data_IF_238497068985
#
_entry.id   IF_238497068985
#
_cell.length_a   1.000
_cell.length_b   1.000
_cell.length_c   1.000
_cell.angle_alpha   90.00
_cell.angle_beta   90.00
_cell.angle_gamma   90.00
#
_symmetry.space_group_name_H-M   'P 1'
#
loop_
_entity.id
_entity.type
_entity.pdbx_description
1 polymer ?
#
# COMPACT_ATOMS: atom_id res chain seq x y z
N UNK A 1 -6.30 -10.69 -14.00
CA UNK A 1 -5.76 -9.92 -12.92
C UNK A 1 -5.72 -8.28 -13.54
N UNK A 2 -6.06 -7.32 -12.73
CA UNK A 2 -5.86 -5.28 -13.52
C UNK A 2 -4.32 -5.49 -13.79
N UNK A 3 -4.10 -4.31 -14.38
CA UNK A 3 -2.90 -3.87 -14.77
C UNK A 3 -2.03 -3.55 -13.16
N UNK A 4 -0.90 -3.45 -13.33
CA UNK A 4 0.15 -3.10 -12.21
C UNK A 4 0.09 -1.45 -11.85
N UNK A 5 -0.28 -0.63 -12.64
CA UNK A 5 -0.98 0.58 -12.64
C UNK A 5 -1.95 1.03 -11.38
N UNK A 6 -2.82 -0.08 -11.21
CA UNK A 6 -3.91 -0.17 -9.92
C UNK A 6 -3.13 -0.91 -8.66
N UNK A 7 -1.87 -0.91 -8.69
CA UNK A 7 -1.01 -1.65 -7.60
C UNK A 7 -0.20 -0.90 -6.74
N UNK A 8 0.53 -0.01 -8.25
CA UNK A 8 1.25 0.99 -7.73
C UNK A 8 0.71 2.68 -8.48
N UNK A 9 0.38 2.64 -7.22
CA UNK A 9 -0.25 4.29 -7.33
C UNK A 9 0.72 5.49 -7.32
N UNK A 10 0.78 6.29 -7.72
CA UNK A 10 1.32 7.61 -7.24
C UNK A 10 0.09 8.57 -6.17
N UNK A 11 0.12 8.77 -5.56
CA UNK A 11 -0.53 9.43 -4.30
C UNK A 11 -0.18 10.05 -3.58
N UNK A 12 -0.74 10.84 -2.37
CA UNK A 12 -0.49 11.57 -0.86
C UNK A 12 -1.02 10.81 -0.06
N UNK A 13 0.01 10.05 0.88
CA UNK A 13 -0.61 9.76 2.17
C UNK A 13 -1.82 10.35 2.61
N UNK A 14 -1.76 9.87 3.97
CA UNK A 14 -1.35 8.74 4.70
C UNK A 14 -2.16 7.06 4.08
N UNK A 15 -3.67 7.74 3.54
CA UNK A 15 -3.91 6.59 3.54
C UNK A 15 -4.43 5.58 1.87
N UNK A 16 -4.50 4.88 1.43
CA UNK A 16 -5.01 4.52 0.06
C UNK A 16 -6.37 4.64 0.13
N UNK A 17 -7.07 3.87 1.49
CA UNK A 17 -8.29 4.26 1.32
C UNK A 17 -9.31 5.43 1.89
N UNK A 18 -8.63 5.74 2.60
CA UNK A 18 -8.83 7.15 3.70
C UNK A 18 -8.55 8.07 2.78
N UNK A 19 -7.64 8.28 1.77
CA UNK A 19 -7.02 9.70 1.27
C UNK A 19 -7.19 9.65 -0.10
N UNK A 20 -6.33 9.05 -1.09
CA UNK A 20 -6.35 8.36 -2.42
C UNK A 20 -7.50 8.49 -2.97
N UNK A 21 -8.45 7.37 -2.21
CA UNK A 21 -9.78 7.29 -2.65
C UNK A 21 -10.81 8.85 -2.71
N UNK A 22 -10.75 8.82 -1.58
CA UNK A 22 -11.87 9.96 -1.22
C UNK A 22 -11.42 11.17 -1.92
N UNK A 23 -10.17 11.27 -2.57
CA UNK A 23 -9.57 12.60 -3.43
C UNK A 23 -9.36 12.23 -5.11
N UNK A 24 -9.89 11.20 -5.25
CA UNK A 24 -9.96 10.32 -6.52
C UNK A 24 -11.71 10.38 -6.77
N UNK A 25 -12.41 10.21 -5.69
CA UNK A 25 -13.52 9.99 -5.57
C UNK A 25 -14.10 12.24 -6.46
N UNK A 26 -13.80 12.97 -5.04
CA UNK A 26 -13.73 14.79 -5.15
C UNK A 26 -13.00 14.69 -6.80
N UNK A 27 -12.11 14.30 -7.12
CA UNK A 27 -11.71 14.54 -8.23
C UNK A 27 -12.73 14.52 -9.57
N UNK A 28 -13.29 13.00 -9.99
CA UNK A 28 -13.96 12.28 -10.41
C UNK A 28 -15.44 13.28 -10.48
N UNK A 29 -15.93 13.55 -9.68
CA UNK A 29 -17.33 14.58 -9.08
C UNK A 29 -16.99 15.94 -9.42
N UNK A 30 -15.88 16.28 -9.31
CA UNK A 30 -15.84 17.82 -9.98
C UNK A 30 -16.00 17.84 -11.13
N UNK A 31 -15.08 16.88 -11.79
CA UNK A 31 -15.14 16.85 -13.36
C UNK A 31 -16.78 16.78 -14.21
N UNK A 32 -16.85 16.50 -13.30
CA UNK A 32 -18.58 15.66 -13.63
C UNK A 32 -19.70 17.18 -13.04
N UNK A 33 -19.38 18.02 -12.30
CA UNK A 33 -19.85 18.86 -12.26
C UNK A 33 -19.31 20.27 -11.98
N UNK A 34 -18.51 20.59 -12.98
CA UNK A 34 -17.33 21.72 -13.34
C UNK A 34 -17.95 23.38 -12.58
N UNK A 35 -19.20 23.25 -12.80
CA UNK A 35 -20.29 24.36 -12.70
C UNK A 35 -21.34 24.91 -11.40
N UNK A 36 -20.74 23.90 -10.29
CA UNK A 36 -21.42 23.53 -8.97
C UNK A 36 -20.82 24.94 -8.23
N UNK A 37 -21.76 24.99 -7.64
CA UNK A 37 -22.23 26.49 -6.42
C UNK A 37 -21.48 26.23 -5.30
N UNK A 38 -21.36 24.83 -5.06
CA UNK A 38 -21.15 24.04 -3.67
C UNK A 38 -21.15 22.73 -3.38
N UNK A 39 -20.79 22.26 -2.31
CA UNK A 39 -20.82 20.45 -2.55
C UNK A 39 -21.19 20.26 -1.07
N UNK A 40 -21.90 19.20 -1.02
CA UNK A 40 -22.24 18.42 0.29
C UNK A 40 -21.51 17.09 0.00
N UNK A 41 -20.39 16.35 1.06
CA UNK A 41 -20.16 14.89 0.85
C UNK A 41 -20.43 14.86 2.13
N UNK A 42 -20.84 14.05 2.55
CA UNK A 42 -20.96 12.88 3.45
C UNK A 42 -20.40 11.52 3.69
N UNK A 43 -19.52 11.39 4.95
CA UNK A 43 -18.38 10.31 4.98
C UNK A 43 -19.18 8.78 6.00
N UNK A 44 -18.95 7.54 5.69
CA UNK A 44 -19.80 6.72 6.58
C UNK A 44 -18.76 5.71 6.93
N UNK A 45 -19.07 5.11 7.81
CA UNK A 45 -18.49 3.71 9.15
C UNK A 45 -16.89 4.14 9.22
N UNK A 46 -16.05 3.45 8.85
CA UNK A 46 -14.64 3.80 8.50
C UNK A 46 -14.03 4.89 8.23
N UNK A 47 -14.58 5.58 6.80
CA UNK A 47 -14.22 6.91 6.36
C UNK A 47 -14.32 7.62 7.53
N UNK A 48 -15.52 7.88 7.90
CA UNK A 48 -15.97 8.75 9.33
C UNK A 48 -15.29 8.83 10.81
N UNK A 49 -15.24 7.51 10.88
CA UNK A 49 -14.81 7.22 12.29
C UNK A 49 -12.85 7.60 12.52
N UNK A 50 -12.30 7.32 11.39
CA UNK A 50 -10.97 7.87 11.26
C UNK A 50 -10.52 8.92 10.12
N UNK A 51 -11.63 8.98 9.63
CA UNK A 51 -11.15 10.00 8.22
C UNK A 51 -10.11 11.47 9.02
N UNK A 52 -10.45 11.97 10.02
CA UNK A 52 -9.59 12.91 10.17
C UNK A 52 -8.26 12.52 10.93
N UNK A 53 -7.72 11.52 11.34
CA UNK A 53 -6.65 10.91 10.94
C UNK A 53 -6.10 10.82 9.93
N UNK A 54 -6.72 10.29 9.11
CA UNK A 54 -6.22 10.25 7.96
C UNK A 54 -6.31 11.02 6.69
N UNK A 55 -6.26 12.47 7.16
CA UNK A 55 -6.48 13.58 6.40
C UNK A 55 -7.37 13.42 5.01
N UNK A 56 -8.66 12.84 5.16
CA UNK A 56 -9.64 12.59 4.66
C UNK A 56 -10.54 13.39 3.81
N UNK A 57 -11.03 14.51 5.40
CA UNK A 57 -10.97 16.07 4.84
C UNK A 57 -10.39 17.19 4.03
N UNK A 58 -9.17 16.54 4.42
CA UNK A 58 -8.27 17.43 3.72
C UNK A 58 -8.47 17.20 2.59
N UNK A 59 -7.71 15.52 2.24
CA UNK A 59 -7.91 15.63 0.72
C UNK A 59 -9.39 16.19 -0.06
N UNK A 60 -10.56 15.60 0.52
CA UNK A 60 -11.23 16.27 -0.34
C UNK A 60 -11.51 17.95 -0.56
N UNK A 61 -11.56 18.54 0.39
CA UNK A 61 -11.23 19.45 0.70
C UNK A 61 -10.49 20.89 -0.51
N UNK A 62 -8.95 20.14 -0.26
CA UNK A 62 -8.05 20.29 -1.24
C UNK A 62 -8.66 20.11 -3.02
N UNK A 63 -9.64 19.49 -2.85
CA UNK A 63 -10.16 19.32 -4.68
C UNK A 63 -11.40 19.89 -5.10
N UNK A 64 -12.03 20.05 -3.78
CA UNK A 64 -13.59 20.33 -3.76
C UNK A 64 -13.38 22.27 -3.92
N UNK A 65 -12.55 22.75 -2.92
CA UNK A 65 -12.68 23.77 -2.17
C UNK A 65 -13.76 24.43 -0.47
N UNK A 66 -12.54 24.53 0.48
CA UNK A 66 -12.65 24.09 1.56
C UNK A 66 -14.35 25.38 2.11
N UNK A 67 -14.43 26.46 1.26
CA UNK A 67 -15.40 27.35 1.60
C UNK A 67 -16.67 27.46 1.12
N UNK A 68 -16.82 26.17 0.05
CA UNK A 68 -17.94 25.82 -0.94
C UNK A 68 -18.31 24.25 -0.45
N UNK A 69 -17.52 23.76 0.62
CA UNK A 69 -17.70 22.40 0.39
C UNK A 69 -18.14 21.91 2.39
N UNK A 70 -19.63 21.30 2.40
CA UNK A 70 -19.83 20.76 4.19
C UNK A 70 -19.60 19.28 3.95
N UNK A 71 -18.93 19.08 5.12
CA UNK A 71 -18.54 17.78 5.19
C UNK A 71 -19.27 17.33 6.25
N UNK A 72 -20.15 15.93 5.88
CA UNK A 72 -20.99 15.42 7.24
C UNK A 72 -20.43 14.02 7.63
N UNK A 73 -20.45 13.49 8.67
CA UNK A 73 -19.49 12.63 9.27
C UNK A 73 -20.40 11.26 10.10
N UNK A 74 -20.68 10.55 9.64
CA UNK A 74 -21.78 8.69 9.81
C UNK A 74 -20.99 8.14 10.32
N UNK A 75 -19.68 8.38 11.92
CA UNK A 75 -19.01 6.99 12.28
C UNK A 75 -20.21 6.00 12.40
N UNK A 76 -21.02 5.82 12.91
CA UNK A 76 -22.21 4.59 13.49
C UNK A 76 -23.07 4.43 12.11
N UNK A 77 -23.19 5.03 10.86
CA UNK A 77 -23.92 4.32 9.65
C UNK A 77 -22.80 3.46 8.78
N UNK A 78 -23.04 2.33 8.67
CA UNK A 78 -22.20 1.40 7.87
C UNK A 78 -23.20 0.92 6.70
N UNK A 79 -22.78 1.56 4.95
CA UNK A 79 -23.40 1.35 4.12
C UNK A 79 -23.27 -0.52 3.87
N UNK A 80 -24.06 -0.76 3.19
CA UNK A 80 -24.59 -2.06 3.50
C UNK A 80 -23.01 -3.07 1.99
N UNK A 81 -22.60 -2.38 1.10
CA UNK A 81 -22.23 -2.52 0.37
C UNK A 81 -20.26 -2.98 0.74
N UNK A 82 -19.74 -1.74 1.35
CA UNK A 82 -18.55 -1.52 2.18
C UNK A 82 -18.56 -0.37 3.21
N UNK A 83 -17.31 -0.57 4.14
CA UNK A 83 -17.32 0.36 5.21
C UNK A 83 -16.87 1.44 4.87
N UNK A 84 -16.54 2.14 3.79
CA UNK A 84 -15.79 3.19 3.20
C UNK A 84 -16.68 3.96 2.80
N UNK A 85 -17.81 3.82 2.94
CA UNK A 85 -18.79 4.44 1.89
C UNK A 85 -18.19 6.29 1.97
N UNK A 86 -18.78 7.10 1.07
CA UNK A 86 -19.19 8.28 0.87
C UNK A 86 -20.25 8.54 -0.14
N UNK A 87 -21.01 9.81 0.10
CA UNK A 87 -22.03 10.48 -0.86
C UNK A 87 -21.44 11.67 -1.16
N UNK A 88 -21.92 11.83 -2.39
CA UNK A 88 -21.51 13.43 -3.01
C UNK A 88 -22.66 14.05 -3.43
N UNK A 89 -22.52 15.19 -3.51
CA UNK A 89 -24.22 16.16 -3.47
C UNK A 89 -23.71 17.49 -4.28
N UNK A 90 -24.08 18.24 -5.43
CA UNK A 90 -24.13 19.48 -5.75
C UNK A 90 -25.36 20.26 -4.72
N UNK A 91 -24.49 21.59 -4.37
CA UNK A 91 -25.68 22.75 -4.34
C UNK A 91 -26.15 23.39 -5.28
N UNK A 92 -27.80 23.20 -5.70
CA UNK A 92 -28.30 23.88 -6.89
C UNK A 92 -28.62 25.31 -6.24
N UNK A 93 -29.21 26.21 -7.38
CA UNK A 93 -29.41 27.51 -7.05
C UNK A 93 -30.53 27.76 -5.89
N UNK A 94 -31.61 26.94 -5.73
CA UNK A 94 -32.06 26.75 -5.12
C UNK A 94 -32.16 26.80 -3.52
N UNK A 95 -30.50 26.35 -3.25
CA UNK A 95 -30.21 25.56 -2.22
C UNK A 95 -30.04 24.24 -1.48
N UNK A 96 -30.76 23.78 -1.98
CA UNK A 96 -30.67 22.30 -2.06
C UNK A 96 -29.69 21.27 -2.68
N UNK A 97 -29.70 20.40 -1.81
CA UNK A 97 -28.71 19.26 -2.21
C UNK A 97 -29.25 18.31 -3.43
N UNK A 98 -28.52 17.99 -4.71
CA UNK A 98 -29.29 17.32 -5.69
C UNK A 98 -27.85 16.59 -6.06
N UNK A 99 -28.48 15.48 -7.28
CA UNK A 99 -27.69 15.02 -7.95
C UNK A 99 -26.61 14.17 -7.04
N UNK A 100 -27.44 13.14 -6.20
CA UNK A 100 -26.44 12.50 -5.11
C UNK A 100 -25.95 11.35 -6.11
N UNK A 101 -24.38 11.02 -5.65
CA UNK A 101 -23.63 10.27 -6.20
C UNK A 101 -23.12 9.27 -4.71
N UNK A 102 -23.43 7.76 -4.69
CA UNK A 102 -22.62 7.20 -3.74
C UNK A 102 -21.52 6.22 -4.24
N UNK A 103 -20.68 6.24 -3.61
CA UNK A 103 -19.11 6.02 -4.35
C UNK A 103 -18.73 5.16 -3.05
N UNK A 104 -17.87 4.31 -3.25
CA UNK A 104 -16.85 2.98 -2.17
C UNK A 104 -15.93 3.02 -2.03
N UNK A 105 -14.16 3.47 -1.37
CA UNK A 105 -13.08 3.14 -1.45
C UNK A 105 -12.80 1.97 -1.26
N UNK A 106 -12.45 0.84 -2.08
CA UNK A 106 -12.25 -0.52 -1.91
C UNK A 106 -10.93 -1.09 -1.34
N UNK A 107 -9.98 -0.06 -1.07
CA UNK A 107 -8.98 -0.92 -0.54
C UNK A 107 -7.66 -0.28 -1.91
N UNK A 108 -6.75 0.28 -1.67
CA UNK A 108 -5.47 0.45 -2.58
C UNK A 108 -5.86 1.78 -3.21
N UNK A 109 -7.44 2.62 -3.09
CA UNK A 109 -7.60 3.56 -3.76
C UNK A 109 -8.36 3.19 -4.79
N UNK A 110 -8.90 2.41 -5.09
CA UNK A 110 -9.89 1.99 -5.37
C UNK A 110 -11.41 2.74 -5.32
N UNK A 111 -12.12 2.86 -6.47
CA UNK A 111 -13.42 3.32 -6.41
C UNK A 111 -14.73 2.15 -7.06
N UNK A 112 -15.72 2.03 -6.19
CA UNK A 112 -16.59 1.59 -6.59
C UNK A 112 -17.85 2.45 -6.89
N UNK A 113 -18.85 2.45 -7.45
CA UNK A 113 -20.54 2.96 -7.26
C UNK A 113 -21.24 2.02 -7.13
N UNK A 114 -22.42 2.50 -5.95
CA UNK A 114 -23.44 1.85 -5.28
C UNK A 114 -24.02 1.26 -6.60
N UNK A 115 -24.30 -0.18 -6.86
CA UNK A 115 -24.99 -1.18 -8.49
C UNK A 115 -24.01 -1.67 -9.13
N UNK A 116 -22.74 -0.69 -9.19
CA UNK A 116 -21.83 -1.33 -10.08
C UNK A 116 -20.81 -2.46 -9.37
N UNK A 117 -20.61 -3.21 -10.74
CA UNK A 117 -19.63 -4.85 -9.67
C UNK A 117 -17.92 -3.57 -10.01
N UNK A 118 -17.32 -4.55 -9.35
CA UNK A 118 -15.96 -3.40 -9.03
C UNK A 118 -15.32 -3.23 -10.88
N UNK A 119 -15.69 -1.66 -11.15
CA UNK A 119 -15.31 -1.22 -12.29
C UNK A 119 -15.01 -1.61 -13.41
N UNK A 120 -15.07 -1.13 -14.50
CA UNK A 120 -14.52 -1.27 -15.86
C UNK A 120 -13.49 -1.73 -16.21
N UNK A 121 -12.70 -1.55 -15.20
CA UNK A 121 -11.28 -1.37 -15.97
C UNK A 121 -11.03 -3.08 -16.69
N UNK A 122 -10.59 -3.54 -17.90
CA UNK A 122 -10.22 -4.65 -18.26
C UNK A 122 -9.25 -5.50 -17.46
N UNK A 123 -9.67 -6.67 -17.41
CA UNK A 123 -8.33 -7.74 -16.73
C UNK A 123 -7.02 -7.82 -17.85
N UNK A 124 -6.01 -7.36 -17.39
CA UNK A 124 -4.93 -7.07 -18.04
C UNK A 124 -3.99 -8.43 -18.04
N UNK A 125 -4.38 -9.64 -17.01
CA UNK A 125 -3.64 -10.78 -16.91
C UNK A 125 -4.68 -11.74 -17.02
N UNK A 126 -4.59 -12.52 -17.83
CA UNK A 126 -5.25 -13.98 -17.36
C UNK A 126 -4.88 -14.75 -16.35
N UNK A 127 -3.90 -15.08 -16.07
CA UNK A 127 -3.54 -16.28 -14.76
C UNK A 127 -3.72 -15.24 -13.63
N UNK A 128 -4.44 -16.09 -12.65
CA UNK A 128 -4.35 -15.34 -11.21
C UNK A 128 -3.39 -16.10 -9.85
N UNK A 129 -3.02 -17.31 -10.38
CA UNK A 129 -1.89 -17.96 -9.56
C UNK A 129 -0.79 -17.51 -9.76
N UNK A 130 0.36 -17.67 -9.02
CA UNK A 130 1.74 -17.39 -9.03
C UNK A 130 2.16 -19.16 -9.76
N UNK A 131 1.72 -20.38 -9.20
CA UNK A 131 1.93 -21.16 -9.51
C UNK A 131 1.59 -21.72 -11.35
N UNK A 132 0.42 -20.78 -11.86
CA UNK A 132 0.24 -21.29 -13.38
C UNK A 132 1.27 -20.05 -13.98
N UNK A 133 1.55 -18.99 -13.69
CA UNK A 133 2.37 -17.99 -14.27
C UNK A 133 3.99 -18.72 -13.79
N UNK A 134 4.29 -19.33 -13.04
CA UNK A 134 5.54 -20.47 -12.79
C UNK A 134 5.86 -20.80 -14.20
N UNK A 135 4.28 -22.15 -14.08
CA UNK A 135 4.45 -22.94 -15.11
C UNK A 135 4.64 -22.43 -16.70
N UNK A 136 3.65 -21.27 -16.71
CA UNK A 136 3.94 -20.51 -18.19
C UNK A 136 5.12 -19.71 -18.46
N UNK A 137 6.07 -18.90 -17.70
CA UNK A 137 6.99 -18.58 -17.27
C UNK A 137 8.22 -20.07 -17.33
N UNK A 138 8.25 -20.90 -17.00
CA UNK A 138 9.10 -22.31 -17.40
C UNK A 138 8.85 -22.58 -18.99
N UNK A 139 7.16 -22.84 -19.38
CA UNK A 139 7.52 -23.23 -20.81
C UNK A 139 8.06 -22.58 -21.70
N UNK A 140 8.28 -20.91 -21.13
CA UNK A 140 8.51 -20.14 -22.36
C UNK A 140 10.09 -20.12 -21.81
N UNK A 141 11.08 -20.31 -21.27
CA UNK A 141 12.59 -19.71 -20.95
C UNK A 141 12.32 -18.46 -20.05
N UNK A 142 11.11 -17.65 -19.52
CA UNK A 142 11.25 -16.26 -19.63
C UNK A 142 10.79 -16.08 -18.15
N UNK A 143 11.25 -14.96 -17.15
CA UNK A 143 11.14 -14.62 -16.28
C UNK A 143 10.21 -13.90 -15.70
N UNK A 144 9.13 -14.05 -14.20
CA UNK A 144 7.94 -12.97 -14.40
C UNK A 144 7.79 -11.78 -14.64
N UNK A 145 9.12 -10.85 -15.21
CA UNK A 145 8.65 -9.46 -15.40
C UNK A 145 8.77 -9.48 -17.43
N UNK A 146 9.21 -10.84 -17.54
CA UNK A 146 8.96 -11.48 -19.40
C UNK A 146 7.45 -11.26 -19.00
N UNK A 147 6.94 -11.93 -17.77
CA UNK A 147 5.16 -12.42 -18.16
C UNK A 147 4.95 -10.95 -18.01
N UNK A 148 4.75 -10.01 -17.27
CA UNK A 148 4.26 -8.45 -16.98
C UNK A 148 4.53 -7.86 -18.36
N UNK A 149 5.42 -7.74 -19.21
CA UNK A 149 5.90 -7.19 -20.58
C UNK A 149 4.74 -8.19 -21.97
N UNK A 150 4.66 -9.39 -21.66
CA UNK A 150 3.39 -9.94 -22.76
C UNK A 150 2.21 -9.44 -22.22
N UNK A 151 1.68 -9.49 -21.01
CA UNK A 151 0.34 -8.88 -20.43
C UNK A 151 0.62 -7.33 -20.58
N UNK A 152 0.94 -6.68 -20.57
CA UNK A 152 0.84 -5.33 -20.60
C UNK A 152 1.19 -4.46 -21.53
N UNK A 153 2.40 -4.63 -22.52
CA UNK A 153 3.12 -4.35 -23.71
C UNK A 153 3.96 -3.33 -22.99
N UNK A 154 4.89 -3.06 -23.60
CA UNK A 154 6.00 -2.04 -23.22
C UNK A 154 5.98 -0.98 -22.51
N UNK A 155 5.64 -0.19 -22.95
CA UNK A 155 4.63 1.01 -22.01
C UNK A 155 4.38 0.78 -20.36
N UNK A 156 4.12 -0.38 -19.70
CA UNK A 156 4.87 -0.51 -18.50
C UNK A 156 5.85 -0.01 -17.75
N UNK A 157 6.78 -0.40 -18.84
CA UNK A 157 8.12 0.41 -18.55
C UNK A 157 8.22 1.54 -17.85
N UNK A 158 8.11 2.68 -18.89
CA UNK A 158 7.52 3.78 -18.71
C UNK A 158 6.83 4.28 -17.23
N UNK A 159 5.73 3.72 -17.36
CA UNK A 159 5.13 3.55 -15.54
C UNK A 159 5.91 3.47 -14.79
N UNK A 160 6.44 2.37 -14.96
CA UNK A 160 7.42 1.60 -13.62
C UNK A 160 8.45 2.56 -13.24
N UNK A 161 9.32 3.07 -14.48
CA UNK A 161 10.09 3.99 -14.00
C UNK A 161 9.80 5.21 -13.41
N UNK A 162 8.44 5.85 -13.59
CA UNK A 162 8.15 6.81 -12.86
C UNK A 162 7.94 6.71 -11.43
N UNK A 163 6.83 5.50 -11.49
CA UNK A 163 7.24 5.06 -9.97
C UNK A 163 8.36 4.21 -8.87
N UNK A 164 9.24 4.40 -9.69
CA UNK A 164 10.59 4.35 -9.27
C UNK A 164 11.52 5.54 -9.06
N UNK A 165 11.18 6.51 -10.18
CA UNK A 165 11.45 7.79 -9.26
C UNK A 165 10.86 8.34 -7.99
N UNK A 166 9.84 8.24 -8.19
CA UNK A 166 9.05 9.11 -7.07
C UNK A 166 9.53 7.83 -5.81
N UNK A 167 9.47 6.36 -5.96
CA UNK A 167 9.79 6.10 -4.79
C UNK A 167 11.41 6.27 -3.91
N UNK A 168 12.60 6.39 -4.90
CA UNK A 168 13.14 7.35 -5.00
C UNK A 168 13.80 8.70 -4.27
N UNK A 169 12.66 9.49 -4.84
CA UNK A 169 12.46 10.94 -4.45
C UNK A 169 12.15 11.14 -3.01
N UNK A 170 10.93 10.14 -2.40
CA UNK A 170 10.42 9.79 -0.96
C UNK A 170 10.88 9.22 0.35
N UNK A 171 12.06 8.25 -0.72
CA UNK A 171 13.29 8.12 0.37
C UNK A 171 14.25 9.57 0.69
N UNK A 172 14.58 10.31 -0.61
CA UNK A 172 15.79 10.90 -0.24
C UNK A 172 15.35 12.20 0.71
N UNK A 173 13.86 12.60 0.23
CA UNK A 173 13.01 13.65 1.27
C UNK A 173 12.34 13.40 2.44
N UNK A 174 12.58 12.12 2.64
CA UNK A 174 12.06 11.57 4.28
C UNK A 174 13.48 12.08 4.97
N UNK A 175 14.75 11.36 4.27
CA UNK A 175 15.72 11.56 5.09
C UNK A 175 16.30 13.12 5.23
N UNK A 176 15.93 13.80 4.68
CA UNK A 176 16.56 15.50 5.15
C UNK A 176 15.37 16.36 6.20
N UNK A 177 14.07 15.90 5.70
CA UNK A 177 12.92 16.38 6.82
C UNK A 177 12.90 16.20 8.17
N UNK A 178 13.15 16.95 8.77
CA UNK A 178 13.22 16.61 10.40
C UNK A 178 11.52 16.99 11.01
N UNK A 179 11.45 17.32 12.05
CA UNK A 179 10.32 18.06 13.05
C UNK A 179 9.16 16.68 13.71
N UNK A 180 8.09 16.79 14.10
CA UNK A 180 7.05 16.22 13.87
C UNK A 180 5.79 15.90 13.46
N UNK A 181 5.31 14.85 13.32
CA UNK A 181 4.65 14.45 12.49
C UNK A 181 3.28 14.91 12.86
N UNK A 182 2.44 15.07 11.94
CA UNK A 182 0.72 15.59 12.02
C UNK A 182 0.34 14.63 13.13
N UNK A 183 -0.70 15.17 13.51
CA UNK A 183 -1.99 13.99 14.31
C UNK A 183 -1.70 14.40 16.25
N UNK A 184 -1.73 13.75 16.96
CA UNK A 184 -2.52 13.78 18.83
C UNK A 184 -0.91 13.11 19.24
N UNK A 185 -0.44 12.00 18.24
CA UNK A 185 1.06 11.35 19.15
C UNK A 185 2.34 12.31 18.56
N UNK A 186 2.08 13.21 18.02
CA UNK A 186 3.25 14.51 18.01
C UNK A 186 4.91 13.86 18.39
N UNK A 187 4.68 12.58 16.93
CA UNK A 187 6.22 11.70 16.96
C UNK A 187 6.70 12.86 16.06
N UNK A 188 8.34 12.75 16.81
CA UNK A 188 9.24 12.81 16.40
C UNK A 188 9.87 11.74 14.39
N UNK A 189 10.02 12.29 13.75
CA UNK A 189 10.89 11.97 12.34
C UNK A 189 11.65 11.49 13.16
N UNK A 190 12.24 10.32 12.65
CA UNK A 190 13.31 9.46 13.46
C UNK A 190 14.16 8.85 12.13
N UNK A 191 13.85 9.27 10.71
CA UNK A 191 14.39 8.91 9.44
C UNK A 191 16.00 9.64 9.36
N UNK A 192 16.03 10.91 9.45
CA UNK A 192 17.17 11.09 9.27
C UNK A 192 18.41 10.93 10.22
N UNK A 193 17.84 10.64 11.75
CA UNK A 193 18.70 10.39 12.73
C UNK A 193 19.53 9.12 12.79
N UNK A 194 18.15 7.89 12.08
CA UNK A 194 18.92 6.70 11.92
C UNK A 194 19.59 6.56 10.42
N UNK A 195 19.66 7.53 9.50
CA UNK A 195 20.60 7.37 8.59
C UNK A 195 21.65 7.60 8.53
N UNK A 196 21.92 8.61 9.95
CA UNK A 196 23.47 9.09 9.59
C UNK A 196 23.90 8.27 11.09
N UNK A 197 23.32 7.44 12.59
CA UNK A 197 23.74 6.51 12.90
C UNK A 197 24.05 5.49 12.29
N UNK A 198 23.40 4.89 11.14
CA UNK A 198 23.71 3.61 9.86
C UNK A 198 24.94 3.46 9.71
N UNK A 199 25.38 5.20 9.00
CA UNK A 199 27.00 5.19 8.55
C UNK A 199 27.80 5.14 9.45
N UNK A 200 27.41 5.35 10.41
CA UNK A 200 28.45 4.82 11.88
C UNK A 200 28.39 3.65 12.15
N UNK A 201 27.44 2.38 12.00
CA UNK A 201 27.99 1.18 12.34
C UNK A 201 28.88 0.04 10.76
N UNK A 202 29.26 -0.81 11.30
CA UNK A 202 30.19 -1.68 10.90
C UNK A 202 29.22 -2.50 10.03
N UNK A 203 29.81 -2.82 8.83
CA UNK A 203 29.45 -3.12 7.36
C UNK A 203 28.37 -4.59 7.90
N UNK A 204 28.83 -5.44 8.61
CA UNK A 204 27.20 -6.36 8.60
C UNK A 204 26.13 -5.90 9.61
N UNK A 205 26.09 -4.98 10.22
CA UNK A 205 24.50 -4.15 10.60
C UNK A 205 24.32 -2.91 10.14
N UNK A 206 25.19 -2.39 9.31
CA UNK A 206 24.97 -1.30 8.19
C UNK A 206 24.43 -0.83 7.62
N UNK A 207 24.01 -2.15 6.74
CA UNK A 207 22.65 -2.71 5.58
C UNK A 207 21.68 -2.82 6.30
N UNK A 208 21.15 -3.59 7.22
CA UNK A 208 20.13 -3.39 8.06
C UNK A 208 19.66 -1.88 8.85
N UNK A 209 20.63 -1.08 9.60
CA UNK A 209 20.05 0.02 9.92
C UNK A 209 19.84 0.87 8.63
N UNK A 210 20.83 0.88 7.75
CA UNK A 210 20.32 1.66 6.26
C UNK A 210 18.68 1.25 5.62
N UNK A 211 18.58 0.52 5.75
CA UNK A 211 17.11 -0.29 5.07
C UNK A 211 16.09 0.34 6.17
N UNK A 212 16.24 0.19 7.68
CA UNK A 212 15.38 0.74 8.85
C UNK A 212 15.15 2.38 7.68
N UNK A 213 16.20 2.87 7.90
CA UNK A 213 16.07 4.44 7.87
C UNK A 213 15.90 4.92 6.37
N UNK A 214 15.16 4.22 5.24
CA UNK A 214 14.92 4.21 4.26
C UNK A 214 13.37 3.81 4.46
N UNK A 215 12.53 3.04 5.10
CA UNK A 215 11.85 2.63 5.26
C UNK A 215 11.18 3.83 6.15
N UNK A 216 11.59 3.97 7.09
CA UNK A 216 11.37 4.80 8.13
C UNK A 216 10.79 6.24 7.29
N UNK A 217 11.91 6.36 5.98
CA UNK A 217 11.75 8.12 5.29
C UNK A 217 10.51 8.13 4.65
N UNK A 218 9.92 6.70 3.96
CA UNK A 218 8.84 6.95 3.36
C UNK A 218 7.83 6.70 3.91
N UNK A 219 8.10 6.09 5.02
CA UNK A 219 6.69 6.06 5.75
C UNK A 219 6.14 7.56 6.71
N UNK A 220 7.23 8.19 7.10
CA UNK A 220 7.08 9.53 7.63
C UNK A 220 6.64 10.50 6.51
N UNK A 221 7.26 10.07 5.10
CA UNK A 221 6.40 11.22 4.71
C UNK A 221 5.11 10.66 3.96
N UNK A 222 4.44 9.59 4.38
CA UNK A 222 3.38 8.98 4.04
C UNK A 222 2.44 9.91 4.69
N UNK A 223 3.22 9.38 6.07
CA UNK A 223 2.52 9.75 7.33
C UNK A 223 2.01 11.33 7.38
N UNK A 224 3.05 12.16 6.76
CA UNK A 224 2.52 13.34 6.77
C UNK A 224 2.36 14.17 5.08
N UNK A 225 1.49 13.54 4.78
CA UNK A 225 0.76 13.73 3.17
C UNK A 225 1.64 14.12 2.48
N UNK A 226 2.92 13.33 1.89
CA UNK A 226 3.71 13.53 1.88
C UNK A 226 3.63 12.59 0.31
N UNK A 227 4.23 12.64 -1.03
CA UNK A 227 4.32 11.88 -2.18
C UNK A 227 4.40 10.69 -2.47
N UNK A 228 3.72 8.82 -2.37
CA UNK A 228 4.80 8.07 -2.00
C UNK A 228 3.83 7.55 -3.43
N UNK A 229 4.33 6.03 -2.74
CA UNK A 229 3.80 4.91 -4.19
C UNK A 229 3.27 3.80 -3.34
N UNK A 230 1.82 3.26 -3.44
CA UNK A 230 1.32 2.41 -2.98
C UNK A 230 2.13 1.06 -3.03
N UNK A 231 2.40 0.42 -2.29
CA UNK A 231 3.28 -0.81 -2.85
C UNK A 231 3.15 -2.14 -1.18
N UNK A 232 2.08 -2.48 -1.43
CA UNK A 232 0.50 -2.35 -2.29
C UNK A 232 -0.77 -0.99 -2.34
N UNK A 233 -0.01 -0.72 -0.87
CA UNK A 233 -0.89 0.48 0.13
C UNK A 233 0.23 1.53 0.69
N UNK A 234 -0.32 2.44 0.72
CA UNK A 234 0.06 3.67 1.19
C UNK A 234 0.45 3.21 2.73
N UNK A 235 -0.10 2.43 3.83
CA UNK A 235 0.54 1.72 5.05
C UNK A 235 1.84 0.91 5.10
N UNK A 236 1.90 0.34 3.94
CA UNK A 236 3.16 -0.12 3.37
C UNK A 236 3.76 0.27 2.46
N UNK A 237 3.74 1.55 2.37
CA UNK A 237 4.40 2.29 1.17
C UNK A 237 6.09 2.26 1.32
N UNK A 238 6.59 1.81 2.65
CA UNK A 238 8.07 2.20 3.27
C UNK A 238 8.87 1.34 3.03
N UNK A 239 7.91 -0.33 2.56
CA UNK A 239 8.58 -1.67 2.30
C UNK A 239 9.59 -2.07 1.03
N UNK A 240 9.15 -1.64 0.15
CA UNK A 240 9.67 -2.08 -1.77
C UNK A 240 10.15 -0.79 -1.53
N UNK A 241 10.30 0.61 -1.55
CA UNK A 241 11.11 1.48 -1.74
C UNK A 241 12.20 1.22 -0.83
N UNK A 242 12.33 0.67 0.46
CA UNK A 242 13.32 0.75 1.09
C UNK A 242 14.42 -0.48 0.62
N UNK A 243 14.03 -1.42 0.13
CA UNK A 243 14.72 -2.38 -0.33
C UNK A 243 15.02 -2.11 -1.41
N UNK A 244 14.36 -1.91 -1.91
CA UNK A 244 15.42 -1.43 -3.85
C UNK A 244 16.58 -0.46 -3.76
N UNK A 245 15.94 0.67 -3.21
CA UNK A 245 16.72 1.42 -3.11
C UNK A 245 18.25 1.65 -2.39
N UNK A 246 18.21 0.23 -1.33
CA UNK A 246 19.16 -0.16 -0.10
C UNK A 246 20.35 -1.26 -1.52
N UNK A 247 19.67 -1.69 -2.35
CA UNK A 247 20.19 -2.46 -3.00
C UNK A 247 21.04 -2.23 -4.49
N UNK A 248 19.89 -0.95 -4.76
CA UNK A 248 20.15 0.30 -6.34
C UNK A 248 21.56 0.85 -5.66
N UNK A 249 21.36 1.43 -4.13
CA UNK A 249 22.84 2.25 -3.95
C UNK A 249 24.05 1.40 -3.51
N UNK A 250 23.64 -0.03 -3.01
CA UNK A 250 24.95 -0.60 -2.73
C UNK A 250 25.25 -1.65 -3.14
N UNK A 251 24.64 -2.10 -4.16
CA UNK A 251 25.05 -3.40 -4.88
C UNK A 251 25.10 -3.08 -6.55
N UNK A 252 25.19 -1.52 -6.78
CA UNK A 252 25.48 -1.21 -8.29
C UNK A 252 24.35 -1.93 -9.64
N UNK A 253 23.18 -2.13 -9.07
CA UNK A 253 22.48 -2.54 -10.31
C UNK A 253 21.88 -1.84 -11.06
N UNK A 254 22.02 -2.07 -12.35
CA UNK A 254 21.02 -0.46 -13.50
C UNK A 254 19.76 -0.67 -13.26
N UNK A 255 19.35 0.45 -13.50
CA UNK A 255 17.68 1.38 -13.42
C UNK A 255 17.15 -0.11 -13.95
N UNK A 256 17.61 -0.70 -15.29
CA UNK A 256 16.12 -1.34 -15.61
C UNK A 256 16.09 -2.50 -15.14
N UNK A 257 17.88 -3.18 -14.44
CA UNK A 257 16.98 -4.06 -13.51
C UNK A 257 16.47 -4.37 -11.99
N UNK A 258 16.19 -2.74 -11.66
CA UNK A 258 15.21 -2.43 -10.68
C UNK A 258 13.86 -2.30 -11.50
N UNK A 259 13.66 -1.94 -12.25
CA UNK A 259 12.20 -1.99 -13.27
C UNK A 259 11.87 -3.35 -13.12
N UNK A 260 12.36 -3.99 -13.90
CA UNK A 260 12.08 -5.64 -13.72
C UNK A 260 11.97 -6.22 -12.77
N UNK A 261 12.48 -5.86 -11.61
CA UNK A 261 12.74 -6.23 -9.65
C UNK A 261 11.22 -5.86 -9.39
N UNK A 262 10.81 -4.43 -9.87
CA UNK A 262 9.31 -3.43 -9.55
C UNK A 262 8.36 -4.82 -10.53
N UNK A 263 8.27 -4.72 -12.04
CA UNK A 263 7.77 -5.64 -12.57
C UNK A 263 7.28 -6.94 -11.56
N UNK A 264 8.04 -7.63 -11.58
CA UNK A 264 8.40 -9.01 -10.51
C UNK A 264 7.27 -8.97 -9.00
N UNK A 265 7.76 -7.86 -8.11
CA UNK A 265 6.92 -7.90 -7.27
C UNK A 265 5.63 -7.11 -7.24
N UNK A 266 5.35 -6.30 -8.44
CA UNK A 266 3.89 -6.29 -9.16
C UNK A 266 3.28 -7.51 -9.24
N UNK A 267 3.35 -8.29 -9.86
CA UNK A 267 2.93 -9.75 -9.66
C UNK A 267 2.43 -10.55 -8.39
N UNK A 268 3.73 -10.30 -7.86
CA UNK A 268 3.78 -10.88 -6.02
C UNK A 268 2.00 -9.84 -5.69
N UNK A 269 2.46 -8.85 -5.48
CA UNK A 269 1.27 -8.20 -4.95
C UNK A 269 -0.15 -8.33 -5.61
N UNK A 270 -0.37 -8.02 -7.04
CA UNK A 270 -1.24 -8.09 -7.88
C UNK A 270 -2.14 -9.32 -7.53
N UNK A 271 -1.44 -10.85 -7.17
CA UNK A 271 -2.15 -11.87 -6.79
C UNK A 271 -1.85 -11.85 -5.50
N UNK A 272 -2.30 -11.54 -4.84
CA UNK A 272 -2.51 -11.10 -3.13
C UNK A 272 -3.76 -10.51 -3.05
N UNK A 273 -3.74 -9.05 -3.90
CA UNK A 273 -4.88 -7.97 -4.11
C UNK A 273 -6.24 -9.15 -4.96
N UNK A 274 -6.07 -9.75 -5.71
CA UNK A 274 -7.17 -10.33 -7.00
C UNK A 274 -7.56 -11.36 -6.13
N UNK A 275 -6.29 -12.93 -5.26
CA UNK A 275 -6.96 -13.31 -4.75
C UNK A 275 -7.52 -13.55 -3.14
N UNK A 276 -6.45 -13.04 -2.42
CA UNK A 276 -7.05 -12.25 -1.25
C UNK A 276 -7.45 -11.35 -0.80
N UNK A 277 -6.67 -10.11 -0.06
CA UNK A 277 -7.08 -8.99 -0.40
C UNK A 277 -5.80 -7.97 0.32
N UNK A 278 -5.50 -6.38 -0.29
CA UNK A 278 -5.02 -5.74 0.72
C UNK A 278 -5.22 -4.87 1.49
N UNK A 279 -6.31 -5.06 2.13
CA UNK A 279 -6.73 -3.99 3.20
C UNK A 279 -6.64 -4.34 4.49
N UNK A 280 -6.40 -3.60 4.72
CA UNK A 280 -6.21 -3.84 6.04
C UNK A 280 -7.71 -4.03 7.66
N UNK A 281 -8.56 -3.47 6.87
CA UNK A 281 -9.85 -3.25 7.14
C UNK A 281 -10.78 -4.65 6.93
N UNK A 282 -10.27 -4.90 5.58
CA UNK A 282 -10.73 -6.59 5.44
C UNK A 282 -9.88 -7.80 6.19
N UNK A 283 -8.56 -7.68 6.15
CA UNK A 283 -7.60 -8.74 6.24
C UNK A 283 -6.25 -8.45 7.24
N UNK A 284 -6.48 -7.10 8.33
CA UNK A 284 -5.63 -6.97 9.04
C UNK A 284 -4.25 -6.50 8.03
N UNK A 285 -3.19 -6.17 8.79
CA UNK A 285 -2.11 -5.68 8.62
C UNK A 285 -1.36 -6.60 7.81
N UNK A 286 -1.35 -7.97 8.32
CA UNK A 286 -0.67 -8.82 7.44
C UNK A 286 -1.24 -8.91 5.75
N UNK A 287 -2.17 -7.71 5.09
CA UNK A 287 -2.54 -8.00 3.67
C UNK A 287 -1.61 -6.81 3.16
N UNK A 288 -1.50 -5.83 4.50
CA UNK A 288 -0.85 -4.76 3.67
C UNK A 288 0.79 -4.89 3.47
N UNK A 289 1.29 -4.84 5.38
CA UNK A 289 2.89 -4.99 5.17
C UNK A 289 3.10 -6.44 5.15
N UNK A 290 2.56 -7.67 5.66
CA UNK A 290 3.14 -8.93 4.96
C UNK A 290 2.95 -8.60 3.40
N UNK A 291 2.28 -8.80 2.50
CA UNK A 291 2.12 -8.31 1.09
C UNK A 291 2.99 -8.00 0.32
N UNK A 292 4.11 -6.38 1.40
CA UNK A 292 4.93 -5.54 1.19
C UNK A 292 6.08 -6.48 1.30
N UNK A 293 6.21 -7.20 1.95
CA UNK A 293 7.63 -7.90 2.77
C UNK A 293 7.51 -8.73 1.39
N UNK A 294 6.57 -9.86 0.88
CA UNK A 294 6.75 -10.50 0.03
C UNK A 294 6.93 -9.90 -1.40
N UNK A 295 6.50 -8.85 -2.17
CA UNK A 295 6.53 -8.11 -2.95
C UNK A 295 8.16 -7.81 -2.73
N UNK A 296 9.31 -6.68 -1.74
CA UNK A 296 9.89 -6.58 -1.62
C UNK A 296 11.31 -7.84 -1.46
N UNK A 297 10.80 -9.12 -1.27
CA UNK A 297 11.35 -10.23 -1.13
C UNK A 297 11.68 -10.58 -2.43
N UNK A 298 10.59 -11.09 -3.24
CA UNK A 298 10.82 -11.36 -4.08
C UNK A 298 11.30 -10.59 -5.38
N UNK A 299 11.00 -9.18 -5.24
CA UNK A 299 12.34 -8.00 -5.79
C UNK A 299 13.66 -8.37 -5.51
N UNK A 300 14.06 -8.64 -4.46
CA UNK A 300 15.30 -8.49 -4.16
C UNK A 300 16.16 -9.71 -4.56
N UNK A 301 15.37 -11.44 -4.33
CA UNK A 301 15.76 -12.23 -4.87
C UNK A 301 16.04 -12.81 -6.31
N UNK A 302 15.16 -11.72 -7.46
CA UNK A 302 15.29 -11.24 -8.43
C UNK A 302 16.21 -10.86 -8.63
N UNK A 303 16.54 -10.01 -8.17
CA UNK A 303 18.02 -9.02 -8.34
C UNK A 303 19.28 -9.55 -8.25
N UNK A 304 19.33 -10.79 -6.67
CA UNK A 304 20.37 -11.54 -6.53
C UNK A 304 20.18 -12.53 -7.76
N UNK A 305 19.49 -12.58 -8.87
CA UNK A 305 19.75 -14.18 -9.63
C UNK A 305 18.87 -15.30 -9.37
N UNK A 306 18.22 -15.11 -8.38
CA UNK A 306 17.07 -16.14 -8.02
C UNK A 306 16.14 -16.83 -9.30
N UNK A 307 16.38 -17.97 -9.20
CA UNK A 307 15.21 -19.08 -10.16
C UNK A 307 13.47 -18.76 -9.91
N UNK A 308 13.05 -18.67 -10.89
CA UNK A 308 11.27 -18.58 -10.57
C UNK A 308 11.14 -19.34 -9.16
N UNK A 309 11.72 -20.74 -8.69
CA UNK A 309 10.75 -21.01 -7.83
C UNK A 309 11.74 -20.58 -6.61
N UNK A 310 12.74 -20.01 -6.07
CA UNK A 310 13.54 -19.25 -5.34
C UNK A 310 13.15 -17.90 -5.12
N UNK A 311 12.46 -17.14 -6.49
CA UNK A 311 11.36 -15.95 -5.84
C UNK A 311 10.04 -16.19 -5.63
N UNK A 312 9.49 -17.18 -6.29
CA UNK A 312 8.13 -17.62 -5.46
C UNK A 312 8.27 -17.66 -3.46
N UNK A 313 9.93 -18.53 -3.19
CA UNK A 313 9.79 -18.90 -2.28
C UNK A 313 10.06 -17.80 -0.86
N UNK A 314 11.01 -16.53 -1.90
CA UNK A 314 11.11 -15.68 -1.05
C UNK A 314 9.66 -14.74 -0.38
N UNK A 315 9.05 -14.69 -1.55
CA UNK A 315 7.92 -13.92 -1.65
C UNK A 315 7.24 -14.87 -0.63
N UNK A 316 6.74 -16.05 -0.41
CA UNK A 316 6.19 -17.06 0.37
C UNK A 316 6.76 -16.78 1.78
N UNK A 317 7.92 -17.07 1.91
CA UNK A 317 8.17 -16.74 3.55
C UNK A 317 8.11 -15.34 4.15
N UNK A 318 8.10 -14.40 2.76
CA UNK A 318 7.98 -12.87 3.21
C UNK A 318 6.39 -12.32 4.04
N UNK A 319 5.65 -13.20 3.54
CA UNK A 319 3.79 -13.38 3.55
C UNK A 319 4.04 -14.06 4.86
N UNK A 320 4.24 -15.66 4.78
CA UNK A 320 3.43 -16.75 5.63
C UNK A 320 4.10 -15.97 7.24
N UNK A 321 5.29 -15.35 7.19
CA UNK A 321 5.82 -14.89 8.95
C UNK A 321 4.98 -13.57 9.27
N UNK A 322 3.94 -13.27 8.85
CA UNK A 322 2.97 -11.86 8.93
C UNK A 322 1.60 -12.21 9.00
N UNK A 323 1.60 -13.36 9.16
CA UNK A 323 -0.07 -14.37 9.31
C UNK A 323 0.06 -13.57 10.38
N UNK A 324 -1.31 -13.39 10.89
CA UNK A 324 -2.00 -12.77 12.00
C UNK A 324 -1.68 -11.58 12.19
N UNK A 325 -1.29 -10.93 11.69
CA UNK A 325 -0.81 -9.56 11.88
C UNK A 325 -2.41 -8.93 12.25
N UNK A 326 -2.54 -8.26 12.99
CA UNK A 326 -3.64 -7.31 13.34
C UNK A 326 -3.45 -5.81 12.78
N UNK A 327 -4.86 -5.00 12.80
CA UNK A 327 -4.92 -3.45 11.91
C UNK A 327 -4.94 -2.99 12.96
N UNK A 328 -4.17 -2.02 14.08
CA UNK A 328 -4.90 -1.51 14.68
C UNK A 328 -4.32 -0.21 15.60
N UNK A 329 -4.20 0.93 14.46
CA UNK A 329 -3.25 1.48 14.65
C UNK A 329 -3.97 2.84 15.78
N UNK A 330 -2.71 3.46 16.33
CA UNK A 330 -2.94 4.34 17.41
C UNK A 330 -3.62 5.84 17.38
N UNK A 331 -4.77 5.94 17.82
CA UNK A 331 -5.17 7.21 17.32
C UNK A 331 -6.27 7.23 15.86
N UNK A 332 -5.94 5.96 15.36
CA UNK A 332 -6.31 6.05 13.35
C UNK A 332 -5.22 6.82 12.54
N UNK A 333 -4.16 7.22 13.43
CA UNK A 333 -3.04 7.50 12.60
C UNK A 333 -2.17 6.45 11.88
N UNK A 334 -1.75 6.39 10.64
CA UNK A 334 -0.75 5.53 9.69
C UNK A 334 0.28 5.94 10.46
N UNK A 335 0.73 5.49 11.39
CA UNK A 335 2.18 5.74 12.25
C UNK A 335 2.65 4.93 13.44
N UNK A 336 2.08 4.52 14.92
CA UNK A 336 2.17 3.53 15.43
C UNK A 336 0.98 2.26 15.50
N UNK A 337 1.67 0.94 14.84
CA UNK A 337 2.44 0.62 14.38
C UNK A 337 3.11 0.54 13.36
N UNK A 338 2.31 1.08 12.05
CA UNK A 338 2.93 0.85 10.95
C UNK A 338 4.48 1.55 10.49
N UNK A 339 4.70 2.93 10.99
CA UNK A 339 5.88 3.02 10.13
C UNK A 339 7.18 2.41 10.78
N UNK A 340 7.16 1.52 12.49
CA UNK A 340 8.12 0.48 12.50
C UNK A 340 7.83 -0.43 12.22
N UNK A 341 6.01 -1.04 11.80
CA UNK A 341 6.26 -2.12 11.09
C UNK A 341 6.96 -2.32 9.26
N UNK A 342 7.05 -0.98 8.71
CA UNK A 342 7.43 -1.22 7.97
C UNK A 342 8.93 -1.13 7.75
N UNK A 343 9.75 -0.41 8.41
CA UNK A 343 10.91 -0.91 8.67
C UNK A 343 11.85 -2.51 8.92
N UNK A 344 10.81 -3.18 9.88
CA UNK A 344 10.91 -4.49 10.14
C UNK A 344 10.76 -5.43 8.72
N UNK A 345 9.68 -5.23 8.14
CA UNK A 345 9.13 -6.27 7.18
C UNK A 345 10.25 -5.76 5.91
N UNK A 346 10.86 -4.64 5.95
CA UNK A 346 11.99 -4.44 5.18
C UNK A 346 13.40 -4.84 4.96
N UNK A 347 13.50 -5.55 6.51
CA UNK A 347 14.80 -5.85 6.85
C UNK A 347 14.12 -7.66 6.38
N UNK A 348 12.88 -8.05 7.19
CA UNK A 348 12.31 -9.28 6.67
C UNK A 348 12.24 -9.60 5.24
N UNK A 349 12.34 -8.98 4.19
CA UNK A 349 12.33 -8.82 3.23
C UNK A 349 13.76 -9.59 2.52
N UNK A 350 14.59 -8.59 3.04
CA UNK A 350 16.05 -9.17 2.73
C UNK A 350 16.49 -10.59 3.53
N UNK A 351 15.67 -11.04 4.66
CA UNK A 351 16.05 -12.28 5.26
C UNK A 351 15.79 -13.07 4.92
N UNK A 352 13.96 -13.15 4.25
CA UNK A 352 13.79 -13.91 3.46
C UNK A 352 14.51 -14.22 1.93
N UNK A 353 14.98 -13.10 1.53
CA UNK A 353 15.46 -13.40 0.15
C UNK A 353 16.60 -14.36 0.68
N UNK A 354 17.57 -14.24 1.58
CA UNK A 354 18.84 -14.66 2.05
C UNK A 354 18.40 -16.28 2.22
N UNK A 355 17.40 -16.72 2.91
CA UNK A 355 17.03 -17.73 3.54
C UNK A 355 16.62 -19.11 1.88
N UNK A 356 15.51 -18.13 1.07
CA UNK A 356 15.35 -18.82 -0.06
C UNK A 356 16.52 -18.92 -1.45
N UNK A 357 17.38 -18.13 -0.94
CA UNK A 357 18.96 -18.26 -1.90
C UNK A 357 19.55 -19.12 -1.69
N UNK A 358 19.41 -19.73 -0.26
CA UNK A 358 20.36 -20.62 -0.02
C UNK A 358 20.08 -22.08 0.23
N UNK A 359 18.82 -22.22 -0.46
CA UNK A 359 17.72 -23.66 -0.61
C UNK A 359 17.97 -23.74 -1.96
N UNK A 360 17.31 -24.86 -2.49
CA UNK A 360 17.03 -25.07 -4.01
C UNK A 360 15.63 -24.73 -4.49
N UNK A 361 15.21 -23.97 -4.02
CA UNK A 361 14.13 -23.84 -4.31
C UNK A 361 12.32 -24.53 -3.55
N UNK A 362 12.77 -25.41 -3.45
CA UNK A 362 11.88 -26.37 -2.96
C UNK A 362 11.37 -26.07 -1.49
N UNK A 363 9.86 -26.39 -1.25
CA UNK A 363 9.16 -26.06 -0.35
C UNK A 363 7.40 -26.99 -0.17
N UNK A 364 6.96 -26.59 0.95
CA UNK A 364 5.82 -27.57 0.87
C UNK A 364 4.88 -26.60 0.99
N UNK A 365 4.92 -25.46 1.45
CA UNK A 365 3.34 -24.83 1.57
C UNK A 365 3.93 -23.50 0.12
N UNK A 366 3.55 -22.98 -0.64
CA UNK A 366 3.26 -22.15 -2.05
C UNK A 366 2.98 -21.24 -2.01
N UNK A 367 2.85 -19.92 -2.07
CA UNK A 367 2.73 -18.55 -2.06
C UNK A 367 1.24 -18.37 -2.23
N UNK A 368 0.71 -18.89 -3.52
CA UNK A 368 -0.90 -19.33 -3.49
C UNK A 368 -1.77 -19.84 -2.51
N UNK A 369 -1.19 -20.47 -1.95
CA UNK A 369 -1.91 -20.86 -0.71
C UNK A 369 -1.89 -20.17 0.80
N UNK A 370 -0.67 -19.71 1.01
CA UNK A 370 -0.67 -18.43 1.77
C UNK A 370 -1.11 -17.12 1.76
N UNK A 371 -1.52 -17.11 0.65
CA UNK A 371 -2.56 -16.09 0.32
C UNK A 371 -4.04 -16.33 0.80
N UNK A 372 -4.55 -17.95 0.34
CA UNK A 372 -5.31 -18.31 0.98
C UNK A 372 -5.84 -18.29 2.23
N UNK A 373 -4.62 -18.86 2.72
CA UNK A 373 -4.83 -18.66 4.45
C UNK A 373 -4.69 -17.37 4.67
N UNK A 374 -3.89 -16.17 4.82
CA UNK A 374 -3.90 -14.74 4.71
C UNK A 374 -5.68 -14.32 4.62
N UNK A 375 -5.92 -14.79 3.59
CA UNK A 375 -7.40 -14.12 3.32
C UNK A 375 -8.45 -14.61 4.48
N UNK A 376 -8.37 -16.31 4.94
CA UNK A 376 -9.12 -17.07 5.72
C UNK A 376 -8.56 -16.54 6.95
N UNK A 377 -7.41 -16.25 7.41
CA UNK A 377 -6.96 -15.30 8.45
C UNK A 377 -7.42 -14.04 8.79
N UNK A 378 -7.45 -13.32 7.94
CA UNK A 378 -8.10 -11.68 7.90
C UNK A 378 -10.04 -12.09 7.91
N UNK A 379 -10.70 -13.02 7.56
CA UNK A 379 -11.88 -13.32 7.91
C UNK A 379 -11.95 -13.61 9.74
N UNK A 380 -11.58 -14.72 10.39
CA UNK A 380 -11.30 -14.93 11.56
C UNK A 380 -10.65 -13.95 12.46
N UNK A 381 -9.51 -12.65 11.91
CA UNK A 381 -9.84 -11.90 13.53
C UNK A 381 -11.00 -11.28 13.19
N UNK A 382 -10.96 -11.16 15.10
CA UNK A 382 -12.06 -9.99 15.38
C UNK A 382 -11.98 -9.04 14.26
N UNK A 383 -13.15 -8.09 14.53
CA UNK A 383 -13.34 -6.60 13.78
C UNK A 383 -12.62 -5.27 14.85
N UNK A 384 -12.37 -6.03 15.96
CA UNK A 384 -11.79 -5.31 17.06
C UNK A 384 -10.33 -4.99 16.11
N UNK A 385 -9.40 -6.12 16.18
CA UNK A 385 -8.38 -5.74 14.76
C UNK A 385 -7.94 -5.79 13.82
N UNK A 386 -9.21 -4.87 12.98
CA UNK A 386 -9.63 -4.88 11.42
C UNK A 386 -9.34 -3.03 11.62
N UNK A 387 -8.55 -2.43 11.36
CA UNK A 387 -8.87 -0.81 11.12
C UNK A 387 -9.73 -0.08 11.98
N UNK A 388 -9.97 -0.87 13.46
CA UNK A 388 -11.00 0.01 14.06
C UNK A 388 -10.40 0.96 14.84
N UNK A 389 -8.90 0.86 15.53
CA UNK A 389 -8.87 1.86 16.80
C UNK A 389 -9.03 1.59 18.07
N UNK A 390 -10.30 0.56 18.29
CA UNK A 390 -10.50 0.01 19.64
C UNK A 390 -10.07 -0.79 20.06
N UNK A 391 -9.03 -1.72 19.39
CA UNK A 391 -8.53 -2.76 19.92
C UNK A 391 -6.88 -2.81 20.51
N UNK A 392 -6.56 -3.83 20.57
CA UNK A 392 -5.01 -4.17 20.90
C UNK A 392 -3.92 -2.87 21.34
N UNK A 393 -3.02 -2.72 20.48
CA UNK A 393 -2.22 -1.18 20.98
C UNK A 393 -2.92 0.39 21.07
N UNK A 394 -4.21 0.66 20.63
CA UNK A 394 -5.02 1.73 20.27
C UNK A 394 -5.94 1.69 21.75
N UNK A 395 -5.71 0.96 22.14
CA UNK A 395 -7.54 0.57 23.02
C UNK A 395 -6.20 0.59 24.78
N UNK A 396 -4.75 0.69 24.80
CA UNK A 396 -3.96 0.85 25.47
C UNK A 396 -3.74 1.96 25.96
N UNK A 397 -3.10 2.79 24.12
CA UNK A 397 -2.82 4.29 24.65
C UNK A 397 -4.00 5.09 24.95
N UNK A 398 -5.23 4.73 24.84
CA UNK A 398 -6.46 5.66 25.68
C UNK A 398 -6.35 5.64 27.23
N UNK A 399 -5.95 4.60 27.39
CA UNK A 399 -5.63 4.36 29.22
C UNK A 399 -5.21 5.56 30.05
N UNK A 400 -4.02 5.83 29.26
CA UNK A 400 -3.04 6.96 29.63
C UNK A 400 -3.61 8.56 29.35
#
# INVERSE_FOLDING_TARGET
MKSLKELYRIGIGPSSSHTIGPRSAAEAYLKRHPEALGFRVTLYGSLAATGKGHLTDYAILQVLGENRTELLWHANIVLPFHPNGMKFETKAHSGDFVDPWTVYSVGGGALVEEGQQQTDTPDVYELDHLSDIQQWCHERGVSYWGYVTQCEGSEIWDYLEKVWHTMCEAVERGLEHEGVLPGALKLHRKAPDYYIRALGYPSNLQSRALVFAYALAVSEENASGGTIVTAPTCGASGVVPAVLYHLYKTRNFSEKRILHALGTAGIIGNIAKSRGSISGAEAGCQAEVGVACAMAAAAANYLFGGSLATIEYAAEMGLEHHLGMTCDPVCGLVQIPCIERNAHAAARALDANVYANLSDGTHRIQYDKTVEVMKQTGHDLPSLYRETSEGGLAKEFHKE
#
